data_IF_580787845327
#
_entry.id   IF_580787845327
#
_cell.length_a   1.000
_cell.length_b   1.000
_cell.length_c   1.000
_cell.angle_alpha   90.00
_cell.angle_beta   90.00
_cell.angle_gamma   90.00
#
_symmetry.space_group_name_H-M   'P 1'
#
loop_
_entity.id
_entity.type
_entity.pdbx_description
1 polymer ?
#
# COMPACT_ATOMS: atom_id res chain seq x y z
N UNK A 1 6.91 -5.73 -9.49
CA UNK A 1 6.96 -6.19 -10.78
C UNK A 1 6.51 -5.15 -11.96
N UNK A 2 6.27 -4.45 -12.84
CA UNK A 2 5.80 -3.46 -13.77
C UNK A 2 4.75 -4.76 -14.61
N UNK A 3 3.71 -4.74 -14.92
CA UNK A 3 2.93 -5.29 -15.98
C UNK A 3 3.12 -4.66 -16.90
N UNK A 4 4.22 -5.00 -17.77
CA UNK A 4 4.47 -5.06 -19.35
C UNK A 4 2.70 -5.50 -20.21
N UNK A 5 2.29 -5.09 -21.10
CA UNK A 5 1.60 -5.00 -21.88
C UNK A 5 1.64 -4.94 -23.21
N UNK A 6 2.01 -5.73 -24.49
CA UNK A 6 2.22 -4.80 -26.03
C UNK A 6 0.67 -5.30 -26.69
N UNK A 7 0.18 -3.71 -26.80
CA UNK A 7 -0.83 -4.09 -28.14
C UNK A 7 -0.34 -3.13 -29.04
N UNK A 8 -0.78 -3.21 -29.99
CA UNK A 8 -0.94 -2.60 -31.20
C UNK A 8 1.01 -2.47 -31.67
N UNK A 9 1.80 -2.86 -31.36
CA UNK A 9 2.93 -3.12 -31.46
C UNK A 9 3.90 -1.55 -30.71
N UNK A 10 2.99 -1.02 -29.85
CA UNK A 10 3.13 -0.26 -29.00
C UNK A 10 3.49 -1.07 -26.98
N UNK A 11 4.40 -0.75 -26.78
CA UNK A 11 5.20 -1.16 -25.44
C UNK A 11 4.16 -0.29 -24.56
N UNK A 12 3.11 -0.85 -23.70
CA UNK A 12 2.71 0.53 -22.78
C UNK A 12 2.87 -0.76 -21.30
N UNK A 13 3.87 0.13 -20.11
CA UNK A 13 4.19 -0.17 -19.18
C UNK A 13 3.66 0.46 -18.15
N UNK A 14 2.69 -0.17 -17.38
CA UNK A 14 1.54 0.10 -15.83
C UNK A 14 2.87 0.10 -14.83
N UNK A 15 3.91 1.18 -14.43
CA UNK A 15 4.64 1.09 -12.98
C UNK A 15 3.77 1.45 -12.30
N UNK A 16 4.05 1.21 -11.10
CA UNK A 16 3.60 1.50 -9.68
C UNK A 16 4.67 1.37 -8.27
N UNK A 17 4.71 2.70 -7.83
CA UNK A 17 5.16 2.41 -6.60
C UNK A 17 4.92 2.15 -5.43
N UNK A 18 5.14 1.63 -5.22
CA UNK A 18 4.47 1.12 -3.60
C UNK A 18 4.95 1.58 -2.48
N UNK A 19 3.90 1.94 -1.61
CA UNK A 19 4.65 2.61 -0.20
C UNK A 19 4.08 1.82 0.35
N UNK A 20 4.89 1.40 1.80
CA UNK A 20 4.87 0.29 2.73
C UNK A 20 4.92 1.02 4.06
N UNK A 21 3.65 0.62 4.58
CA UNK A 21 3.41 1.22 6.54
C UNK A 21 3.63 0.18 7.21
N UNK A 22 3.94 0.25 8.33
CA UNK A 22 3.81 -1.18 9.40
C UNK A 22 3.35 -0.75 10.41
N UNK A 23 2.76 -1.57 11.35
CA UNK A 23 1.74 -1.21 12.38
C UNK A 23 2.06 -2.48 13.07
N UNK A 24 1.80 -1.80 14.64
CA UNK A 24 1.75 -2.81 15.55
C UNK A 24 0.54 -2.97 16.46
N UNK A 25 -0.45 -4.18 16.19
CA UNK A 25 -1.36 -4.32 16.53
C UNK A 25 -0.83 -4.48 18.49
N UNK A 26 -2.54 -3.89 18.84
CA UNK A 26 -2.71 -4.49 20.37
C UNK A 26 -2.24 -5.37 20.83
N UNK A 27 -2.67 -6.46 20.30
CA UNK A 27 -2.07 -7.75 20.79
C UNK A 27 -0.92 -8.22 20.17
N UNK A 28 0.27 -7.19 19.70
CA UNK A 28 1.58 -7.50 19.64
C UNK A 28 1.96 -7.89 18.19
N UNK A 29 1.06 -8.66 17.46
CA UNK A 29 1.02 -8.70 16.01
C UNK A 29 1.57 -7.82 15.07
N UNK A 30 2.11 -7.89 14.22
CA UNK A 30 2.49 -6.95 13.19
C UNK A 30 1.30 -7.09 11.89
N UNK A 31 1.57 -5.66 11.64
CA UNK A 31 0.26 -5.45 10.03
C UNK A 31 0.95 -4.30 8.99
N UNK A 32 1.16 -4.92 8.18
CA UNK A 32 1.47 -3.99 7.31
C UNK A 32 0.66 -3.79 6.55
N UNK A 33 0.20 -2.50 6.00
CA UNK A 33 -0.57 -1.92 4.79
C UNK A 33 0.57 -1.80 3.46
N UNK A 34 0.33 -2.53 2.02
CA UNK A 34 0.99 -1.71 1.21
C UNK A 34 -0.03 -1.06 0.17
N UNK A 35 0.43 -0.08 -0.35
CA UNK A 35 -0.36 0.80 -1.19
C UNK A 35 0.66 0.84 -2.53
N UNK A 36 -0.14 0.51 -3.65
CA UNK A 36 0.05 0.85 -4.86
C UNK A 36 -0.13 1.72 -5.63
N UNK A 37 0.81 3.39 -5.72
CA UNK A 37 0.73 4.32 -6.17
C UNK A 37 1.20 4.20 -7.98
N UNK A 38 0.37 4.50 -9.00
CA UNK A 38 0.45 4.86 -9.97
C UNK A 38 1.93 5.72 -10.23
N UNK A 39 3.26 5.70 -10.71
CA UNK A 39 4.44 6.60 -11.77
C UNK A 39 3.74 7.59 -11.83
N UNK A 40 4.76 8.58 -11.78
CA UNK A 40 4.46 10.56 -12.11
C UNK A 40 2.82 11.02 -12.04
N UNK A 41 2.38 10.52 -10.49
CA UNK A 41 1.40 11.26 -10.17
C UNK A 41 2.17 12.11 -8.63
N UNK A 42 1.81 13.09 -9.00
CA UNK A 42 1.90 13.68 -7.11
C UNK A 42 0.62 13.44 -6.64
N UNK A 43 1.19 13.04 -5.37
CA UNK A 43 -0.27 12.59 -4.16
C UNK A 43 0.19 13.91 -3.11
N UNK A 44 -0.33 14.84 -3.00
CA UNK A 44 -0.87 15.61 -1.93
C UNK A 44 -2.58 15.65 -1.21
N UNK A 45 -1.68 14.31 -0.61
CA UNK A 45 -3.08 13.71 0.60
C UNK A 45 -2.43 13.40 1.92
N UNK A 46 -3.63 13.33 2.42
CA UNK A 46 -3.04 12.49 3.71
C UNK A 46 -4.15 11.35 3.42
N UNK A 47 -3.53 9.76 3.71
CA UNK A 47 -4.21 8.62 3.70
C UNK A 47 -4.11 8.55 5.68
N UNK A 48 -5.57 8.32 5.62
CA UNK A 48 -6.32 7.74 7.21
C UNK A 48 -6.59 6.21 7.03
N UNK A 49 -5.77 5.81 7.79
CA UNK A 49 -5.80 3.99 8.11
C UNK A 49 -7.09 3.78 9.39
N UNK A 50 -8.09 3.00 8.79
CA UNK A 50 -9.20 2.76 9.87
C UNK A 50 -8.81 1.63 9.65
N UNK A 51 -8.31 0.61 10.31
CA UNK A 51 -8.22 -1.08 9.76
C UNK A 51 -8.19 -1.63 11.15
N UNK A 52 -8.62 -3.08 11.06
CA UNK A 52 -8.57 -3.70 12.20
C UNK A 52 -7.72 -4.47 12.18
N UNK A 53 -6.87 -5.49 13.34
CA UNK A 53 -5.82 -6.29 13.13
C UNK A 53 -6.87 -7.68 13.06
N UNK A 54 -5.82 -8.38 11.60
CA UNK A 54 -6.69 -9.08 11.40
C UNK A 54 -6.25 -10.35 12.89
N UNK A 55 -5.62 -10.51 13.52
CA UNK A 55 -5.30 -11.74 14.28
C UNK A 55 -5.82 -11.24 15.69
N UNK A 56 -6.27 -10.21 16.28
CA UNK A 56 -7.15 -10.46 17.68
C UNK A 56 -8.84 -9.15 17.38
N UNK A 57 -8.63 -8.67 16.19
CA UNK A 57 -9.77 -7.73 15.95
C UNK A 57 -10.05 -6.30 16.16
N UNK A 58 -8.93 -6.12 16.78
CA UNK A 58 -8.76 -4.67 17.77
C UNK A 58 -8.13 -3.91 16.67
N UNK A 59 -8.68 -2.51 16.74
CA UNK A 59 -7.67 -1.42 15.81
C UNK A 59 -6.73 -1.44 15.76
N UNK A 60 -5.79 -1.22 15.13
CA UNK A 60 -4.28 -0.88 14.41
C UNK A 60 -3.82 0.18 15.09
N UNK A 61 -2.49 0.47 15.94
CA UNK A 61 -2.20 1.89 16.01
C UNK A 61 -0.99 2.34 14.99
N UNK A 62 -0.90 3.40 14.57
CA UNK A 62 0.16 3.79 14.16
C UNK A 62 1.76 3.42 14.68
N UNK A 63 3.09 2.95 14.97
CA UNK A 63 4.11 2.92 15.31
C UNK A 63 4.68 3.89 14.66
N UNK A 64 4.75 5.30 15.89
CA UNK A 64 5.52 6.50 15.40
C UNK A 64 7.22 6.34 14.95
#
# INVERSE_FOLDING_TARGET
MPKITIKDGKLSAEVYVQVTRDYVCECGAKFTITMNMPENVTYNGQINVNANCPTCSRPVRATA
#
